data_IF_463090727075
#
_entry.id   IF_463090727075
#
_cell.length_a   1.000
_cell.length_b   1.000
_cell.length_c   1.000
_cell.angle_alpha   90.00
_cell.angle_beta   90.00
_cell.angle_gamma   90.00
#
_symmetry.space_group_name_H-M   'P 1'
#
loop_
_entity.id
_entity.type
_entity.pdbx_description
1 polymer ?
#
# COMPACT_ATOMS: atom_id res chain seq x y z
N UNK A 1 6.22 -10.62 26.99
CA UNK A 1 7.05 -9.28 27.54
C UNK A 1 6.43 -8.07 26.61
N UNK A 2 5.14 -7.84 26.14
CA UNK A 2 4.72 -7.03 25.31
C UNK A 2 4.86 -5.27 25.39
N UNK A 3 5.02 -5.04 26.34
CA UNK A 3 5.28 -3.34 26.79
C UNK A 3 7.04 -3.40 26.61
N UNK A 4 7.76 -3.96 27.28
CA UNK A 4 9.59 -4.53 26.37
C UNK A 4 9.94 -4.19 25.01
N UNK A 5 9.14 -5.34 24.07
CA UNK A 5 9.12 -5.31 22.45
C UNK A 5 8.60 -3.69 21.68
N UNK A 6 7.33 -3.49 22.32
CA UNK A 6 6.84 -2.20 22.12
C UNK A 6 7.71 -0.83 22.56
N UNK A 7 8.87 -1.21 23.30
CA UNK A 7 9.77 0.12 23.52
C UNK A 7 10.94 -0.01 22.87
N UNK A 8 11.36 -0.72 22.74
CA UNK A 8 12.54 -1.59 22.24
C UNK A 8 12.49 -0.93 19.98
N UNK A 9 11.26 -1.97 19.59
CA UNK A 9 10.51 -0.60 18.22
C UNK A 9 10.55 0.57 18.26
N UNK A 10 10.31 1.35 18.94
CA UNK A 10 10.19 2.50 19.28
C UNK A 10 11.24 3.16 19.38
N UNK A 11 12.35 2.78 19.62
CA UNK A 11 13.43 3.29 19.83
C UNK A 11 14.52 2.78 18.90
N UNK A 12 14.17 2.54 17.72
CA UNK A 12 14.94 1.77 17.13
C UNK A 12 16.24 0.57 17.05
N UNK A 13 15.74 -0.02 18.11
CA UNK A 13 16.59 -1.36 18.82
C UNK A 13 15.92 -2.43 18.56
N UNK A 14 16.17 -3.13 17.75
CA UNK A 14 15.42 -4.46 17.35
C UNK A 14 16.43 -5.18 17.56
N UNK A 15 16.48 -6.38 18.61
CA UNK A 15 16.88 -7.78 18.91
C UNK A 15 16.87 -8.55 17.58
N UNK A 16 15.97 -8.52 16.84
CA UNK A 16 15.65 -9.22 15.75
C UNK A 16 16.76 -8.93 14.51
N UNK A 17 17.78 -7.69 14.35
CA UNK A 17 18.64 -7.50 13.48
C UNK A 17 19.66 -7.76 13.79
N UNK A 18 20.32 -8.85 14.43
CA UNK A 18 21.22 -9.67 14.56
C UNK A 18 22.43 -10.19 13.42
N UNK A 19 21.40 -10.15 12.22
CA UNK A 19 22.47 -11.07 11.25
C UNK A 19 22.84 -9.74 10.19
N UNK A 20 23.28 -9.46 10.32
CA UNK A 20 24.54 -8.74 8.85
C UNK A 20 23.84 -7.38 8.22
N UNK A 21 24.49 -6.49 9.03
CA UNK A 21 24.49 -5.53 8.07
C UNK A 21 24.55 -3.90 8.93
N UNK A 22 24.94 -4.13 9.88
CA UNK A 22 25.25 -2.81 10.59
C UNK A 22 25.63 -1.37 10.45
N UNK A 23 25.06 -1.07 9.02
CA UNK A 23 26.15 0.02 8.52
C UNK A 23 24.72 1.31 8.15
N UNK A 24 23.32 1.42 8.56
CA UNK A 24 22.65 2.65 8.18
C UNK A 24 21.87 2.51 9.75
N UNK A 25 21.88 2.16 10.80
CA UNK A 25 21.13 2.12 11.67
C UNK A 25 20.72 4.14 11.91
N UNK A 26 19.79 4.80 11.84
CA UNK A 26 19.36 6.18 11.88
C UNK A 26 19.13 6.11 13.86
N UNK A 27 20.19 6.72 14.02
CA UNK A 27 19.84 7.02 15.97
C UNK A 27 18.88 7.41 16.13
N UNK A 28 17.47 7.67 15.34
CA UNK A 28 16.08 7.85 16.38
C UNK A 28 14.96 7.37 15.80
N UNK A 29 15.25 6.05 14.95
CA UNK A 29 14.26 5.74 13.94
C UNK A 29 14.05 4.42 13.62
N UNK A 30 13.37 3.63 12.94
CA UNK A 30 13.38 2.18 12.40
C UNK A 30 14.08 2.05 11.57
N UNK A 31 14.58 1.28 10.94
CA UNK A 31 15.43 0.71 9.98
C UNK A 31 14.33 1.36 8.37
N UNK A 32 15.66 1.95 7.72
CA UNK A 32 14.72 2.01 6.24
C UNK A 32 13.68 0.84 5.89
N UNK A 33 14.39 -0.42 5.50
CA UNK A 33 13.91 -1.71 4.74
C UNK A 33 12.82 -2.05 5.15
N UNK A 34 12.78 -2.03 6.75
CA UNK A 34 11.49 -2.15 7.69
C UNK A 34 10.64 -1.26 7.46
N UNK A 35 10.91 0.12 7.68
CA UNK A 35 10.03 0.93 7.19
C UNK A 35 9.17 0.84 5.54
N UNK A 36 10.07 0.85 4.66
CA UNK A 36 9.61 0.37 3.63
C UNK A 36 8.99 -1.15 3.15
N UNK A 37 9.18 -1.54 4.04
CA UNK A 37 8.67 -3.46 3.24
C UNK A 37 7.01 -3.30 3.02
N UNK A 38 6.08 -2.39 3.51
CA UNK A 38 5.00 -2.82 2.97
C UNK A 38 4.27 -1.06 1.82
N UNK A 39 5.29 -1.42 0.97
CA UNK A 39 5.21 -0.37 -0.05
C UNK A 39 3.83 -0.81 -1.41
N UNK A 40 3.41 0.15 -1.62
CA UNK A 40 2.75 -0.39 -2.65
C UNK A 40 3.04 -0.38 -4.20
N UNK A 41 2.78 -1.39 -4.70
CA UNK A 41 3.44 -1.36 -6.09
C UNK A 41 3.15 -0.18 -6.97
N UNK A 42 4.26 0.38 -7.69
CA UNK A 42 3.36 1.11 -8.77
C UNK A 42 2.43 0.54 -9.63
N UNK A 43 2.74 -0.65 -9.97
CA UNK A 43 1.45 -1.42 -11.08
C UNK A 43 -0.10 -1.66 -9.66
N UNK A 44 0.52 -1.77 -8.73
CA UNK A 44 -0.66 -2.21 -8.09
C UNK A 44 -1.78 -0.42 -7.93
N UNK A 45 -1.50 0.29 -8.20
CA UNK A 45 -2.08 1.43 -8.55
C UNK A 45 -3.42 1.31 -9.50
N UNK A 46 -3.03 0.49 -10.54
CA UNK A 46 -4.15 0.03 -10.85
C UNK A 46 -5.34 -0.44 -10.26
N UNK A 47 -5.00 -1.03 -9.40
CA UNK A 47 -6.10 -1.79 -8.28
C UNK A 47 -7.29 -0.60 -7.42
N UNK A 48 -6.61 0.25 -7.81
CA UNK A 48 -7.76 1.49 -7.10
C UNK A 48 -8.81 1.63 -8.74
N UNK A 49 -8.85 1.49 -9.77
CA UNK A 49 -9.28 1.31 -10.85
C UNK A 49 -9.82 -0.15 -11.02
N UNK A 50 -9.12 -0.96 -10.91
CA UNK A 50 -9.51 -2.07 -11.65
C UNK A 50 -9.36 -3.52 -10.26
N UNK A 51 -10.93 -4.19 -10.30
CA UNK A 51 -10.70 -4.84 -8.80
C UNK A 51 -9.27 -6.15 -9.21
N UNK A 52 -9.25 -6.55 -8.06
CA UNK A 52 -8.03 -7.58 -8.81
C UNK A 52 -7.36 -7.59 -9.48
N UNK A 53 -6.74 -6.61 -9.45
CA UNK A 53 -5.72 -6.33 -10.71
C UNK A 53 -4.03 -7.00 -10.65
N UNK A 54 -3.70 -6.86 -9.30
CA UNK A 54 -2.52 -8.01 -8.79
C UNK A 54 -2.79 -9.19 -7.69
N UNK A 55 -4.88 -9.37 -7.67
CA UNK A 55 -4.91 -10.60 -7.68
C UNK A 55 -5.56 -9.87 -6.13
N UNK A 56 -6.13 -11.27 -5.39
CA UNK A 56 -7.14 -11.05 -4.45
C UNK A 56 -6.32 -10.78 -2.87
N UNK A 57 -6.54 -11.87 -1.89
CA UNK A 57 -6.04 -11.23 -0.28
C UNK A 57 -4.94 -12.44 -0.66
N UNK A 58 -3.80 -12.15 0.62
CA UNK A 58 -2.56 -13.20 0.91
C UNK A 58 -2.73 -13.81 1.37
N UNK A 59 -4.10 -14.22 2.15
CA UNK A 59 -4.62 -15.19 3.13
C UNK A 59 -5.53 -16.15 2.31
N UNK A 60 -5.73 -15.63 0.68
CA UNK A 60 -6.76 -16.84 0.20
C UNK A 60 -6.25 -17.37 -0.73
N UNK A 61 -6.08 -18.73 -0.94
CA UNK A 61 -5.80 -19.61 -1.56
C UNK A 61 -6.48 -19.58 -3.03
N UNK A 62 -5.72 -19.73 -3.98
CA UNK A 62 -6.07 -19.50 -5.55
C UNK A 62 -6.74 -20.67 -6.05
N UNK A 63 -7.14 -21.73 -5.39
CA UNK A 63 -7.87 -22.31 -5.33
C UNK A 63 -9.56 -22.05 -5.18
N UNK A 64 -9.57 -21.02 -4.11
CA UNK A 64 -11.39 -20.16 -4.21
C UNK A 64 -11.17 -19.28 -5.02
N UNK A 65 -10.17 -19.17 -6.06
CA UNK A 65 -10.82 -18.01 -7.07
C UNK A 65 -11.63 -18.82 -8.52
N UNK A 66 -12.46 -18.99 -8.49
CA UNK A 66 -13.74 -19.33 -9.61
C UNK A 66 -12.90 -19.36 -11.20
N UNK A 67 -13.02 -18.01 -11.56
CA UNK A 67 -12.58 -17.53 -12.58
C UNK A 67 -10.84 -18.21 -12.77
N UNK A 68 -10.34 -18.53 -11.83
CA UNK A 68 -8.82 -19.15 -12.12
C UNK A 68 -8.82 -20.29 -12.12
N UNK A 69 -9.84 -20.70 -11.33
CA UNK A 69 -10.19 -22.37 -11.38
C UNK A 69 -10.77 -23.01 -12.60
N UNK A 70 -11.82 -21.89 -13.37
CA UNK A 70 -12.20 -22.01 -15.17
C UNK A 70 -11.16 -22.49 -15.83
N UNK A 71 -9.79 -21.66 -15.59
CA UNK A 71 -8.49 -22.03 -16.65
C UNK A 71 -7.31 -23.05 -15.98
N UNK A 72 -7.65 -23.03 -15.13
CA UNK A 72 -6.68 -24.13 -14.48
C UNK A 72 -6.90 -25.46 -14.92
N UNK A 73 -5.50 -26.10 -15.07
CA UNK A 73 -5.41 -26.92 -15.35
C UNK A 73 -5.90 -28.23 -14.18
N UNK A 74 -6.45 -29.22 -14.53
CA UNK A 74 -6.94 -29.90 -13.38
C UNK A 74 -5.30 -30.96 -12.62
N UNK A 75 -4.67 -31.10 -13.27
CA UNK A 75 -3.17 -31.81 -13.14
C UNK A 75 -2.40 -31.31 -11.86
N UNK A 76 -2.67 -29.57 -11.94
CA UNK A 76 -2.21 -28.89 -10.68
C UNK A 76 -3.25 -28.52 -9.50
N UNK A 77 -4.02 -29.04 -9.35
CA UNK A 77 -5.11 -28.79 -8.24
C UNK A 77 -4.95 -28.27 -7.15
N UNK A 78 -3.41 -29.84 -6.35
CA UNK A 78 -3.25 -29.63 -5.11
C UNK A 78 -2.17 -28.57 -4.97
N UNK A 79 -1.53 -27.63 -5.73
CA UNK A 79 -1.01 -27.06 -5.76
C UNK A 79 -1.35 -25.42 -5.83
N UNK A 80 -3.04 -25.53 -6.14
CA UNK A 80 -3.34 -24.77 -6.15
C UNK A 80 -3.99 -23.80 -4.61
N UNK A 81 -3.79 -25.00 -3.55
CA UNK A 81 -4.27 -24.86 -2.42
C UNK A 81 -3.03 -23.71 -1.54
N UNK A 82 -1.86 -24.28 -2.30
CA UNK A 82 -0.67 -23.90 -1.80
C UNK A 82 -0.38 -22.27 -1.97
N UNK A 83 -0.93 -21.64 -3.21
CA UNK A 83 -0.88 -20.50 -3.43
C UNK A 83 -1.33 -19.08 -3.39
N UNK A 84 -1.23 -18.11 -2.92
CA UNK A 84 -1.96 -17.10 -2.35
C UNK A 84 -2.46 -16.39 -3.93
N UNK A 85 -3.68 -15.92 -3.46
CA UNK A 85 -4.06 -14.75 -4.66
C UNK A 85 -3.87 -13.87 -5.12
N UNK A 86 -2.66 -13.11 -4.28
CA UNK A 86 -2.03 -12.37 -4.31
C UNK A 86 -0.83 -12.01 -5.17
N UNK A 87 -0.41 -11.20 -5.77
CA UNK A 87 0.74 -11.27 -7.20
C UNK A 87 1.64 -9.96 -7.01
N UNK A 88 1.03 -9.19 -5.76
CA UNK A 88 1.70 -7.43 -5.70
C UNK A 88 3.01 -7.66 -4.86
N UNK A 89 3.65 -6.23 -4.78
CA UNK A 89 4.72 -6.19 -4.21
C UNK A 89 4.92 -6.31 -2.73
N UNK A 90 3.58 -6.14 -1.96
CA UNK A 90 3.65 -6.37 -0.60
C UNK A 90 3.84 -7.80 -0.14
N UNK A 91 4.90 -7.78 0.83
CA UNK A 91 4.82 -8.97 1.85
C UNK A 91 3.66 -9.60 2.05
N UNK A 92 2.21 -9.35 2.50
CA UNK A 92 0.73 -9.17 2.69
C UNK A 92 0.05 -8.36 2.62
N UNK A 93 -1.27 -8.67 2.19
CA UNK A 93 -2.72 -8.05 1.89
C UNK A 93 -3.87 -8.52 2.26
N UNK A 94 -4.73 -7.84 3.53
CA UNK A 94 -5.75 -8.66 2.91
C UNK A 94 -6.88 -8.75 2.09
N UNK A 95 -6.71 -7.85 1.08
CA UNK A 95 -7.16 -7.38 -0.22
C UNK A 95 -6.81 -6.22 -0.96
N UNK A 96 -7.27 -6.47 -1.83
CA UNK A 96 -7.00 -5.16 -3.11
C UNK A 96 -7.73 -3.92 -2.66
N UNK A 97 -6.92 -2.94 -2.32
CA UNK A 97 -7.68 -1.66 -2.27
C UNK A 97 -8.66 -1.27 -3.68
N UNK A 98 -9.78 -0.62 -3.86
CA UNK A 98 -10.42 -0.65 -5.07
C UNK A 98 -11.68 0.13 -4.31
N UNK A 99 -11.97 1.54 -5.39
CA UNK A 99 -12.15 2.45 -5.05
C UNK A 99 -14.35 2.01 -5.71
N UNK A 100 -14.27 1.42 -6.48
CA UNK A 100 -15.45 1.42 -7.39
C UNK A 100 -15.30 1.63 -8.90
N UNK A 101 -16.17 1.54 -9.33
CA UNK A 101 -16.08 1.65 -11.02
C UNK A 101 -16.90 3.24 -11.25
N UNK A 102 -18.04 3.14 -10.60
CA UNK A 102 -19.05 4.47 -10.41
C UNK A 102 -18.30 5.45 -10.17
N UNK A 103 -17.79 4.93 -8.63
CA UNK A 103 -17.35 6.25 -7.75
C UNK A 103 -15.85 7.01 -8.60
N UNK A 104 -14.74 6.13 -9.50
CA UNK A 104 -14.00 6.66 -10.11
C UNK A 104 -14.44 7.59 -11.31
N UNK A 105 -16.29 6.59 -12.16
CA UNK A 105 -16.60 7.22 -13.06
C UNK A 105 -16.67 8.94 -12.97
N UNK A 106 -17.11 9.28 -10.91
CA UNK A 106 -18.07 10.48 -11.23
C UNK A 106 -16.97 11.53 -10.53
N UNK A 107 -15.51 10.57 -9.73
CA UNK A 107 -14.52 11.23 -9.17
C UNK A 107 -13.72 12.04 -11.00
N UNK A 108 -13.72 11.29 -12.03
CA UNK A 108 -12.78 11.75 -13.22
C UNK A 108 -14.15 12.84 -13.75
N UNK A 109 -15.65 12.79 -13.62
CA UNK A 109 -16.06 13.99 -14.32
C UNK A 109 -16.32 15.28 -13.27
N UNK A 110 -15.93 14.71 -11.83
CA UNK A 110 -15.98 15.79 -11.28
C UNK A 110 -14.45 16.80 -11.35
N UNK A 111 -13.63 15.95 -11.59
CA UNK A 111 -12.32 16.55 -12.14
C UNK A 111 -12.62 17.86 -13.21
N UNK A 112 -13.65 17.60 -14.37
CA UNK A 112 -14.20 18.88 -15.03
C UNK A 112 -15.02 19.70 -14.77
N UNK A 113 -16.19 19.12 -13.99
CA UNK A 113 -17.14 19.96 -13.59
C UNK A 113 -17.17 20.55 -12.43
N UNK A 114 -16.49 20.29 -11.33
CA UNK A 114 -16.00 20.65 -9.72
C UNK A 114 -15.31 21.97 -10.21
N UNK A 115 -15.67 22.97 -10.19
CA UNK A 115 -14.41 24.70 -10.04
C UNK A 115 -14.34 24.52 -8.40
N UNK A 116 -13.03 25.72 -8.47
CA UNK A 116 -12.31 26.14 -6.94
C UNK A 116 -11.35 25.47 -7.06
N UNK A 117 -11.06 26.19 -5.42
CA UNK A 117 -9.11 25.32 -4.84
C UNK A 117 -9.45 24.04 -4.32
N UNK A 118 -11.02 24.03 -3.65
CA UNK A 118 -10.86 22.85 -3.24
C UNK A 118 -11.12 20.87 -4.11
N UNK A 119 -10.65 21.36 -5.45
CA UNK A 119 -10.90 20.11 -6.59
C UNK A 119 -9.28 20.29 -6.59
N UNK A 120 -8.56 20.97 -6.84
CA UNK A 120 -6.79 20.74 -7.01
C UNK A 120 -6.55 20.39 -4.92
N UNK A 121 -6.60 20.75 -4.39
CA UNK A 121 -6.65 20.25 -2.82
C UNK A 121 -6.70 18.56 -3.10
N UNK A 122 -8.15 17.99 -3.46
CA UNK A 122 -8.66 16.72 -3.33
C UNK A 122 -7.89 16.00 -4.54
N UNK A 123 -7.13 16.60 -5.29
CA UNK A 123 -6.21 15.99 -6.80
C UNK A 123 -5.09 15.92 -5.96
N UNK A 124 -4.60 16.79 -5.38
CA UNK A 124 -2.94 17.32 -4.59
C UNK A 124 -3.20 15.75 -4.06
N UNK A 125 -3.59 16.03 -2.81
CA UNK A 125 -4.20 14.93 -1.70
C UNK A 125 -3.91 13.73 -2.20
N UNK A 126 -5.23 13.34 -2.81
CA UNK A 126 -5.15 12.12 -3.99
C UNK A 126 -3.84 11.84 -4.50
N UNK A 127 -3.15 12.16 -5.09
CA UNK A 127 -1.92 12.19 -6.02
C UNK A 127 -0.82 11.69 -5.25
N UNK A 128 -0.71 13.04 -4.13
CA UNK A 128 0.77 13.03 -3.22
C UNK A 128 0.60 11.57 -1.98
N UNK A 129 -0.70 11.05 -1.83
CA UNK A 129 -1.39 10.00 -0.80
C UNK A 129 -0.26 8.62 -2.13
N UNK A 130 -0.92 8.75 -3.36
CA UNK A 130 -0.38 7.53 -3.83
C UNK A 130 1.05 7.67 -4.13
N UNK A 131 1.57 8.82 -4.75
CA UNK A 131 3.26 8.74 -4.93
C UNK A 131 3.91 8.06 -3.37
N UNK A 132 3.17 9.14 -1.98
CA UNK A 132 3.90 8.23 -1.03
C UNK A 132 3.93 6.92 -0.60
N UNK A 133 2.82 6.36 -0.98
CA UNK A 133 2.63 4.97 -0.58
C UNK A 133 3.25 3.87 -1.63
N UNK A 134 3.88 3.98 -2.49
CA UNK A 134 4.68 3.26 -3.53
C UNK A 134 5.87 3.61 -2.79
N UNK A 135 6.79 4.30 -1.64
CA UNK A 135 7.53 3.56 -0.40
C UNK A 135 9.36 3.74 -1.36
N UNK A 136 9.20 1.95 -1.55
CA UNK A 136 10.70 1.94 -1.63
C UNK A 136 10.65 1.79 -3.25
N UNK A 137 9.69 1.73 -4.29
CA UNK A 137 9.46 1.81 -5.51
C UNK A 137 9.51 3.49 -5.87
N UNK A 138 9.33 4.11 -5.35
CA UNK A 138 9.78 5.78 -5.28
C UNK A 138 10.49 6.58 -3.72
N UNK A 139 11.80 5.90 -3.64
CA UNK A 139 13.04 6.56 -3.00
C UNK A 139 13.37 7.85 -2.72
N UNK A 140 13.30 8.63 -3.94
CA UNK A 140 13.94 9.99 -3.71
C UNK A 140 12.91 10.59 -3.01
N UNK A 141 11.36 10.44 -2.32
CA UNK A 141 10.13 11.16 -1.72
C UNK A 141 10.77 10.51 -0.56
N UNK A 142 10.52 8.78 -0.24
CA UNK A 142 10.48 8.38 1.23
C UNK A 142 11.80 8.88 1.67
N UNK A 143 13.05 8.75 1.01
CA UNK A 143 14.02 9.40 1.85
C UNK A 143 13.52 10.70 2.61
N UNK A 144 13.47 11.67 1.70
CA UNK A 144 13.00 12.93 2.15
C UNK A 144 12.40 12.89 3.35
N UNK A 145 10.92 12.04 3.03
CA UNK A 145 10.21 12.23 4.28
C UNK A 145 10.39 10.99 5.20
N UNK A 146 11.55 10.22 5.46
CA UNK A 146 12.26 9.68 6.51
C UNK A 146 12.86 11.03 7.41
N UNK A 147 13.99 11.25 6.33
CA UNK A 147 14.73 12.65 6.89
C UNK A 147 14.30 13.70 7.58
N UNK A 148 13.58 14.08 7.26
CA UNK A 148 13.05 15.45 7.51
C UNK A 148 11.42 15.60 7.83
N UNK A 149 10.86 14.61 8.05
CA UNK A 149 9.24 14.79 8.29
C UNK A 149 8.93 14.18 9.83
N UNK A 150 8.88 14.40 11.03
CA UNK A 150 9.02 14.01 11.98
C UNK A 150 7.99 12.80 12.15
N UNK A 151 8.12 12.28 12.98
CA UNK A 151 7.15 10.82 13.07
C UNK A 151 7.43 10.17 12.02
N UNK A 152 7.54 10.35 10.49
CA UNK A 152 7.52 9.44 9.75
C UNK A 152 8.59 7.90 9.89
N UNK A 153 9.73 8.32 10.18
CA UNK A 153 10.66 7.32 10.57
C UNK A 153 9.93 6.24 11.75
N UNK A 154 8.79 5.97 12.29
CA UNK A 154 8.09 5.68 13.53
C UNK A 154 7.52 4.53 13.03
N UNK A 155 6.74 4.77 11.56
CA UNK A 155 5.81 3.70 11.02
C UNK A 155 6.52 3.18 10.39
N UNK A 156 5.92 1.79 9.78
CA UNK A 156 6.39 0.52 9.12
C UNK A 156 5.14 0.06 7.73
N UNK A 157 4.16 0.82 7.71
CA UNK A 157 3.61 0.50 6.42
C UNK A 157 2.90 2.07 5.65
N UNK A 158 3.75 1.98 4.77
CA UNK A 158 3.77 3.35 3.95
C UNK A 158 2.95 3.39 3.09
N UNK A 159 2.45 2.29 2.65
CA UNK A 159 1.10 1.94 1.76
C UNK A 159 -0.26 2.33 2.53
N UNK A 160 -0.42 2.82 3.85
CA UNK A 160 -1.35 2.97 4.76
C UNK A 160 -1.88 3.84 4.56
N UNK A 161 -1.04 5.21 3.84
CA UNK A 161 -1.23 6.27 3.51
C UNK A 161 -2.62 6.48 2.29
N UNK A 162 -2.49 5.73 1.92
CA UNK A 162 -3.45 5.40 0.39
C UNK A 162 -5.29 5.48 1.11
N UNK A 163 -5.49 5.96 2.36
CA UNK A 163 -6.41 5.69 2.97
C UNK A 163 -7.03 6.96 2.59
N UNK A 164 -5.78 8.43 2.41
CA UNK A 164 -5.92 9.49 1.73
C UNK A 164 -6.96 9.46 0.47
N UNK A 165 -6.42 8.75 -0.73
CA UNK A 165 -6.80 8.65 -1.86
C UNK A 165 -8.20 7.94 -1.99
N UNK A 166 -8.41 6.95 -0.91
CA UNK A 166 -9.63 6.31 -0.47
C UNK A 166 -10.80 7.07 0.18
N UNK A 167 -10.65 8.33 0.75
CA UNK A 167 -11.44 9.20 0.54
C UNK A 167 -11.50 10.64 0.25
N UNK A 168 -10.61 10.91 -0.45
CA UNK A 168 -10.68 12.00 -1.52
C UNK A 168 -11.20 11.76 -2.72
N UNK A 169 -10.89 10.78 -3.35
CA UNK A 169 -11.31 10.66 -4.61
C UNK A 169 -12.97 9.89 -4.13
N UNK A 170 -13.52 9.51 -3.70
CA UNK A 170 -15.21 9.68 -3.41
C UNK A 170 -15.58 10.71 -2.86
N UNK A 171 -14.64 11.24 -2.38
CA UNK A 171 -15.14 13.15 -1.71
C UNK A 171 -15.31 14.06 -2.84
N UNK A 172 -14.54 14.30 -4.28
CA UNK A 172 -14.94 15.19 -5.19
C UNK A 172 -15.81 14.15 -6.07
N UNK A 173 -15.51 12.84 -6.10
CA UNK A 173 -16.94 12.31 -7.04
C UNK A 173 -18.35 12.65 -6.48
N UNK A 174 -18.64 12.46 -5.19
CA UNK A 174 -19.75 13.42 -4.37
C UNK A 174 -19.96 15.09 -5.22
N UNK A 175 -19.28 15.40 -5.28
CA UNK A 175 -19.26 17.30 -5.73
C UNK A 175 -19.42 17.30 -6.83
N UNK A 176 -19.63 16.07 -7.88
CA UNK A 176 -19.59 16.38 -9.18
C UNK A 176 -21.39 15.95 -9.98
#
# INVERSE_FOLDING_TARGET
DLPSYSKETMRGKSELVETGDAAKQTSSGLDRDYITNWSYGIGETWTLLVPNFKGGSSSAPLSQSETAMEKANPVYSSLYNSFPQYFGDQPWTAGPVYVGSFVLFLFVLGCFIVKGPLKWALLGATFFSIVLAWGKNFMPLTDFFIDYIPMYNKFRAVSSILVIAEFTIPLLAIFA
#
